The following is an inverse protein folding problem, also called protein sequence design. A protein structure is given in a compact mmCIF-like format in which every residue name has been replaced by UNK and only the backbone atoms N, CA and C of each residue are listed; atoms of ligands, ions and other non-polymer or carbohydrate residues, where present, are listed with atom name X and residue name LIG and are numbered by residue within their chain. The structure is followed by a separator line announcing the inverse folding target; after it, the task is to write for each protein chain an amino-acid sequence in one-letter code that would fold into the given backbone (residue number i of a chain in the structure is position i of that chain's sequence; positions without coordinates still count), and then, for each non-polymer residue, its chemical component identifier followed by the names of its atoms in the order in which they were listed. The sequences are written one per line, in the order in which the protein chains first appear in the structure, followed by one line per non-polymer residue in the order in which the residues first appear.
data_IF_699413915942
#
_entry.id   IF_699413915942
#
_cell.length_a   1.000
_cell.length_b   1.000
_cell.length_c   1.000
_cell.angle_alpha   90.00
_cell.angle_beta   90.00
_cell.angle_gamma   90.00
#
_symmetry.space_group_name_H-M   'P 1'
#
loop_
_entity.id
_entity.type
_entity.pdbx_description
1 polymer ?
#
# COMPACT_ATOMS: atom_id res chain seq x y z
N UNK A 1 -10.09 -13.64 30.16
CA UNK A 1 -8.64 -13.94 30.02
C UNK A 1 -9.00 -13.41 28.28
N UNK A 2 -8.01 -11.62 28.53
CA UNK A 2 -7.50 -11.22 27.26
C UNK A 2 -6.72 -12.15 26.84
N UNK A 3 -6.63 -13.05 25.88
CA UNK A 3 -6.03 -12.99 24.82
C UNK A 3 -4.86 -12.11 24.56
N UNK A 4 -3.87 -11.71 25.46
CA UNK A 4 -2.85 -10.47 24.35
C UNK A 4 -1.93 -11.36 23.86
N UNK A 5 -2.50 -11.71 21.99
CA UNK A 5 -1.71 -11.47 21.04
C UNK A 5 -0.55 -10.72 21.38
N UNK A 6 0.65 -11.33 21.00
CA UNK A 6 2.03 -11.03 21.31
C UNK A 6 2.15 -9.69 20.09
N UNK A 7 2.36 -8.81 20.59
CA UNK A 7 2.23 -7.42 19.77
C UNK A 7 3.74 -7.29 19.22
N UNK A 8 4.43 -7.63 17.90
CA UNK A 8 5.29 -7.22 17.17
C UNK A 8 5.70 -6.12 17.45
N UNK A 9 6.65 -5.50 18.06
CA UNK A 9 6.95 -4.50 18.37
C UNK A 9 9.01 -4.18 18.03
N UNK A 10 8.93 -2.78 17.85
CA UNK A 10 10.57 -2.96 17.56
C UNK A 10 11.58 -3.96 18.22
N UNK A 11 11.50 -3.80 19.05
CA UNK A 11 12.49 -4.47 20.28
C UNK A 11 12.43 -5.70 19.59
N UNK A 12 11.23 -6.47 19.55
CA UNK A 12 10.98 -8.52 19.42
C UNK A 12 11.75 -8.32 17.65
N UNK A 13 11.48 -7.25 17.04
CA UNK A 13 12.10 -7.82 15.78
C UNK A 13 13.70 -7.64 15.67
N UNK A 14 14.19 -6.60 16.09
CA UNK A 14 15.64 -6.65 16.62
C UNK A 14 15.81 -7.42 17.35
N UNK A 15 15.48 -8.06 18.19
CA UNK A 15 15.68 -9.85 19.03
C UNK A 15 15.43 -10.94 18.12
N UNK A 16 14.93 -10.31 16.90
CA UNK A 16 14.72 -11.87 16.31
C UNK A 16 15.79 -12.10 15.39
N UNK A 17 15.84 -10.61 14.61
CA UNK A 17 17.14 -10.38 13.83
C UNK A 17 16.97 -10.81 12.22
N UNK A 18 17.93 -10.62 11.40
CA UNK A 18 17.55 -10.56 9.91
C UNK A 18 17.81 -12.21 9.53
N UNK A 19 18.16 -12.98 9.91
CA UNK A 19 17.94 -14.53 9.84
C UNK A 19 17.01 -15.12 10.16
N UNK A 20 16.21 -14.79 11.37
CA UNK A 20 15.20 -15.19 11.71
C UNK A 20 13.76 -14.86 10.98
N UNK A 21 13.78 -13.85 10.47
CA UNK A 21 12.93 -12.54 9.49
C UNK A 21 13.13 -13.37 8.37
N UNK A 22 13.77 -13.08 7.67
CA UNK A 22 14.26 -14.22 5.98
C UNK A 22 13.78 -16.01 6.62
N UNK A 23 13.55 -16.82 7.58
CA UNK A 23 13.40 -18.07 8.18
C UNK A 23 11.46 -17.58 7.91
N UNK A 24 10.71 -16.87 8.29
CA UNK A 24 9.49 -16.94 7.66
C UNK A 24 8.92 -16.50 6.04
N UNK A 25 10.19 -16.66 5.67
CA UNK A 25 9.59 -16.71 3.74
C UNK A 25 9.99 -15.18 3.32
N UNK A 26 10.65 -13.98 4.01
CA UNK A 26 10.89 -12.95 3.60
C UNK A 26 12.18 -13.04 2.82
N UNK A 27 12.62 -12.21 1.38
CA UNK A 27 13.57 -12.00 1.39
C UNK A 27 14.86 -11.54 2.18
N UNK A 28 16.59 -11.82 2.07
CA UNK A 28 17.27 -11.52 2.92
C UNK A 28 17.08 -9.89 2.45
N UNK A 29 16.93 -8.92 1.89
CA UNK A 29 17.37 -7.56 1.60
C UNK A 29 15.75 -6.73 2.17
N UNK A 30 14.36 -7.49 2.20
CA UNK A 30 13.06 -7.19 3.30
C UNK A 30 13.61 -7.15 4.38
N UNK A 31 14.08 -8.63 5.11
CA UNK A 31 14.43 -8.56 6.52
C UNK A 31 15.25 -7.77 6.63
N UNK A 32 16.47 -6.75 6.08
CA UNK A 32 17.10 -5.69 6.63
C UNK A 32 16.59 -4.58 6.59
N UNK A 33 15.44 -4.46 5.42
CA UNK A 33 14.69 -3.09 5.85
C UNK A 33 14.12 -2.72 7.06
N UNK A 34 13.15 -4.14 7.46
CA UNK A 34 12.77 -4.41 8.69
C UNK A 34 13.09 -4.11 9.76
N UNK A 35 14.38 -4.81 10.03
CA UNK A 35 15.16 -4.53 10.92
C UNK A 35 16.06 -2.98 11.19
N UNK A 36 16.10 -2.62 10.15
CA UNK A 36 16.61 -1.04 10.28
C UNK A 36 15.03 -0.36 10.53
N UNK A 37 14.47 -0.05 9.66
CA UNK A 37 13.18 0.22 10.33
C UNK A 37 12.89 0.17 11.87
N UNK A 38 12.74 -1.02 12.16
CA UNK A 38 12.70 -1.07 13.92
C UNK A 38 13.79 -0.75 14.86
N UNK A 39 15.10 -0.58 14.43
CA UNK A 39 16.43 0.02 15.06
C UNK A 39 16.08 1.99 14.99
N UNK A 40 15.70 2.58 13.73
CA UNK A 40 15.16 3.44 13.84
C UNK A 40 13.94 4.16 14.68
N UNK A 41 12.91 3.32 15.04
CA UNK A 41 11.73 3.34 16.12
C UNK A 41 12.55 3.40 17.50
N UNK A 42 13.45 2.65 17.68
CA UNK A 42 13.93 2.11 19.14
C UNK A 42 14.81 2.85 19.55
N UNK A 43 15.61 3.65 18.30
CA UNK A 43 16.62 4.60 18.60
C UNK A 43 15.49 6.37 18.51
N UNK A 44 14.60 6.38 18.35
CA UNK A 44 13.92 7.67 18.56
C UNK A 44 14.47 8.31 17.41
N UNK A 45 15.02 7.90 15.81
CA UNK A 45 15.46 8.69 14.55
C UNK A 45 14.14 8.90 13.89
N UNK A 46 12.81 7.82 14.11
CA UNK A 46 12.00 7.81 12.96
C UNK A 46 10.54 7.81 14.56
N UNK A 47 9.72 8.77 14.50
CA UNK A 47 8.49 8.79 15.21
C UNK A 47 7.36 8.24 14.62
N UNK A 48 7.16 7.10 14.72
CA UNK A 48 5.79 6.72 14.62
C UNK A 48 4.65 6.57 15.10
N UNK A 49 4.75 7.62 16.03
CA UNK A 49 3.56 7.99 16.76
C UNK A 49 2.76 9.18 16.29
N UNK A 50 4.09 9.70 16.09
CA UNK A 50 3.72 11.64 15.34
C UNK A 50 2.84 11.18 13.85
N UNK A 51 3.63 10.43 13.22
CA UNK A 51 3.43 10.24 12.03
C UNK A 51 1.75 10.18 12.26
N UNK A 52 0.95 9.59 12.89
CA UNK A 52 -0.24 9.38 12.88
C UNK A 52 -1.00 10.34 13.24
N UNK A 53 -0.53 12.18 13.71
CA UNK A 53 -0.99 12.99 13.72
C UNK A 53 -0.79 13.83 12.37
N UNK A 54 0.18 13.40 11.46
CA UNK A 54 0.32 14.42 10.59
C UNK A 54 -0.69 14.18 9.31
N UNK A 55 -0.62 15.31 8.55
CA UNK A 55 -1.77 15.29 7.25
C UNK A 55 -1.35 13.93 6.38
N UNK A 56 -1.91 13.48 5.59
CA UNK A 56 -1.86 12.25 4.93
C UNK A 56 -0.38 12.66 3.93
N UNK A 57 -0.56 13.65 3.17
CA UNK A 57 0.84 13.97 2.32
C UNK A 57 1.90 13.85 2.63
N UNK A 58 1.81 14.57 3.90
CA UNK A 58 3.24 14.43 5.12
C UNK A 58 4.00 13.45 5.81
N UNK A 59 2.42 12.38 5.43
CA UNK A 59 3.26 11.10 6.74
C UNK A 59 3.44 10.08 5.35
N UNK A 60 3.18 10.47 4.04
CA UNK A 60 3.46 9.72 2.92
C UNK A 60 4.70 9.94 2.39
N UNK A 61 5.25 11.51 2.50
CA UNK A 61 6.72 11.94 1.94
C UNK A 61 7.62 11.08 3.31
N UNK A 62 7.51 10.98 4.70
CA UNK A 62 8.24 10.35 5.70
C UNK A 62 8.12 9.22 5.59
N UNK A 63 7.00 8.46 5.72
CA UNK A 63 7.46 6.79 5.48
C UNK A 63 8.11 6.98 4.14
N UNK A 64 8.06 7.09 3.11
CA UNK A 64 8.89 7.18 2.21
C UNK A 64 9.87 7.31 1.72
N UNK A 65 10.66 7.85 2.94
CA UNK A 65 11.96 8.22 3.15
C UNK A 65 12.62 6.92 3.84
N UNK A 66 11.75 6.27 4.24
CA UNK A 66 12.58 5.26 4.63
C UNK A 66 12.89 3.65 3.56
N UNK A 67 14.12 3.43 3.44
CA UNK A 67 14.28 2.12 2.72
C UNK A 67 13.54 0.91 2.60
N UNK A 68 13.11 0.63 1.59
CA UNK A 68 12.01 -0.34 1.14
C UNK A 68 10.39 0.52 1.32
N UNK A 69 10.69 1.54 1.41
CA UNK A 69 8.97 2.04 1.52
C UNK A 69 9.13 3.02 0.29
N UNK A 70 8.00 2.80 -0.75
CA UNK A 70 7.90 3.52 -1.98
C UNK A 70 6.71 3.83 -1.59
N UNK A 71 5.98 5.18 -2.60
CA UNK A 71 5.07 6.16 -2.33
C UNK A 71 3.72 5.19 -2.01
N UNK A 72 3.38 4.07 -3.02
CA UNK A 72 2.88 3.23 -2.81
C UNK A 72 2.19 2.27 -1.20
N UNK A 73 3.62 1.59 -1.17
CA UNK A 73 3.93 0.96 0.23
C UNK A 73 3.07 2.25 1.44
N UNK A 74 3.94 2.96 1.74
CA UNK A 74 3.77 4.29 2.29
C UNK A 74 1.77 4.92 2.43
N UNK A 75 1.19 4.42 1.34
CA UNK A 75 -0.35 4.68 1.10
C UNK A 75 -0.84 3.61 1.41
N UNK A 76 -0.40 2.50 1.45
CA UNK A 76 -0.92 1.33 1.92
C UNK A 76 -1.02 1.02 3.72
N UNK A 77 -0.04 1.72 4.42
CA UNK A 77 0.43 2.11 5.61
C UNK A 77 -0.57 2.75 6.07
N UNK A 78 -0.88 4.09 5.53
CA UNK A 78 -2.06 4.72 6.13
C UNK A 78 -3.45 4.40 5.82
N UNK A 79 -3.73 3.58 4.74
CA UNK A 79 -4.86 2.70 4.46
C UNK A 79 -5.09 1.69 5.52
N UNK A 80 -4.36 0.78 5.81
CA UNK A 80 -4.76 -0.09 6.63
C UNK A 80 -4.31 -0.22 8.07
N UNK A 81 -2.91 0.68 8.24
CA UNK A 81 -2.35 0.65 9.35
C UNK A 81 -3.22 1.61 10.61
N UNK A 82 -3.19 2.64 9.52
CA UNK A 82 -3.54 3.56 10.11
C UNK A 82 -5.00 4.36 9.80
N UNK A 83 -5.80 3.50 9.02
CA UNK A 83 -6.94 3.84 8.77
C UNK A 83 -7.81 4.93 8.15
N UNK A 84 -6.62 5.35 7.39
CA UNK A 84 -7.35 7.13 6.73
C UNK A 84 -8.11 6.57 5.57
N UNK A 85 -9.53 7.34 6.08
CA UNK A 85 -10.30 7.21 4.86
C UNK A 85 -10.22 7.34 3.82
N UNK A 86 -9.29 8.57 3.27
CA UNK A 86 -9.40 9.52 1.80
C UNK A 86 -7.81 9.05 1.23
N UNK A 87 -7.61 8.07 1.46
CA UNK A 87 -6.22 7.28 0.58
C UNK A 87 -6.84 6.76 -1.35
N UNK A 88 -6.15 7.13 -2.22
CA UNK A 88 -6.00 6.82 -3.24
C UNK A 88 -5.21 6.57 -4.27
N UNK A 89 -4.28 5.41 -4.32
CA UNK A 89 -3.14 5.06 -4.78
C UNK A 89 -3.09 5.32 -6.36
N UNK A 90 -2.61 6.00 -7.20
CA UNK A 90 -2.13 6.46 -8.77
C UNK A 90 -2.06 5.11 -9.00
N UNK A 91 -0.85 4.47 -8.52
CA UNK A 91 0.53 3.51 -8.63
C UNK A 91 -0.06 2.50 -8.31
N UNK A 92 -1.26 2.08 -7.86
CA UNK A 92 -2.06 0.92 -7.54
C UNK A 92 -2.74 0.40 -8.82
N UNK A 93 -1.83 -0.86 -9.46
CA UNK A 93 -2.65 -1.46 -10.92
C UNK A 93 -3.67 -1.75 -10.89
N UNK A 94 -4.14 -2.28 -9.75
CA UNK A 94 -5.37 -3.19 -9.51
C UNK A 94 -6.30 -2.09 -9.10
N UNK A 95 -6.22 -1.08 -8.59
CA UNK A 95 -7.23 0.13 -8.81
C UNK A 95 -7.41 0.62 -9.86
N UNK A 96 -6.49 1.01 -10.95
CA UNK A 96 -6.54 1.19 -12.40
C UNK A 96 -7.53 0.25 -13.41
N UNK A 97 -6.98 -1.05 -12.71
CA UNK A 97 -8.09 -2.25 -13.27
C UNK A 97 -9.07 -1.82 -13.11
N UNK A 98 -9.49 -1.89 -11.74
CA UNK A 98 -11.08 -1.73 -11.20
C UNK A 98 -11.79 -0.67 -11.73
N UNK A 99 -11.11 0.52 -12.11
CA UNK A 99 -11.65 1.87 -12.62
C UNK A 99 -11.98 1.42 -13.98
N UNK A 100 -10.96 0.65 -14.50
CA UNK A 100 -11.20 0.31 -16.36
C UNK A 100 -12.48 -0.24 -16.14
N UNK A 101 -12.45 -1.42 -15.70
CA UNK A 101 -13.92 -2.84 -15.17
C UNK A 101 -15.07 -1.91 -15.13
N UNK A 102 -15.29 -1.11 -13.94
CA UNK A 102 -16.31 -0.69 -13.94
C UNK A 102 -16.77 0.76 -14.28
N UNK A 103 -15.77 1.52 -15.09
CA UNK A 103 -16.57 2.73 -15.89
C UNK A 103 -15.57 2.58 -16.92
N UNK A 104 -15.65 1.72 -17.76
CA UNK A 104 -15.21 0.99 -19.11
C UNK A 104 -14.00 2.12 -19.89
N UNK A 105 -13.03 2.38 -19.01
CA UNK A 105 -12.35 2.81 -19.63
C UNK A 105 -10.98 1.95 -20.69
N UNK A 106 -10.54 2.47 -21.77
CA UNK A 106 -9.36 1.30 -21.90
C UNK A 106 -8.33 1.94 -21.28
N UNK A 107 -8.38 3.15 -20.48
CA UNK A 107 -6.85 3.85 -19.88
C UNK A 107 -7.13 4.79 -18.91
N UNK A 108 -6.60 4.76 -17.60
CA UNK A 108 -6.49 5.27 -17.05
C UNK A 108 -5.45 6.58 -16.57
N UNK A 109 -5.58 7.82 -17.19
CA UNK A 109 -4.55 8.88 -17.14
C UNK A 109 -4.61 9.25 -15.61
N UNK A 110 -3.50 10.42 -15.08
CA UNK A 110 -3.40 11.05 -13.86
C UNK A 110 -5.04 11.99 -13.95
N UNK A 111 -5.30 12.90 -15.23
CA UNK A 111 -6.50 13.38 -15.04
C UNK A 111 -7.44 12.55 -15.15
N UNK A 112 -7.54 12.00 -15.42
CA UNK A 112 -9.07 11.09 -15.18
C UNK A 112 -9.21 10.02 -13.90
N UNK A 113 -7.98 9.71 -13.52
CA UNK A 113 -7.84 9.70 -12.10
C UNK A 113 -8.12 10.44 -10.65
N UNK A 114 -8.06 11.35 -10.87
CA UNK A 114 -8.29 12.84 -10.22
C UNK A 114 -9.55 13.10 -10.04
N UNK A 115 -10.26 12.72 -11.48
CA UNK A 115 -12.25 13.50 -11.04
C UNK A 115 -12.36 12.15 -10.16
N UNK A 116 -12.01 10.65 -10.79
CA UNK A 116 -12.41 9.61 -9.54
C UNK A 116 -12.03 9.94 -8.43
N UNK A 117 -10.85 10.38 -7.90
CA UNK A 117 -10.54 10.92 -6.88
C UNK A 117 -11.36 12.03 -6.08
N UNK A 118 -11.47 12.60 -6.80
CA UNK A 118 -12.52 13.91 -5.89
C UNK A 118 -13.69 13.27 -6.06
N UNK A 119 -14.30 12.56 -6.89
CA UNK A 119 -15.83 12.15 -7.02
C UNK A 119 -15.68 10.65 -5.61
N UNK A 120 -14.79 10.56 -5.22
CA UNK A 120 -15.08 9.24 -4.10
C UNK A 120 -14.82 10.49 -2.86
N UNK A 121 -13.88 11.01 -2.06
CA UNK A 121 -13.67 11.35 -1.37
C UNK A 121 -14.66 12.33 -0.95
N UNK A 122 -15.20 12.24 0.31
CA UNK A 122 -13.27 11.43 1.70
C UNK A 122 -13.74 10.31 1.78
N UNK A 123 -14.43 9.49 0.87
CA UNK A 123 -14.20 7.95 1.27
C UNK A 123 -13.42 6.90 -0.10
N UNK A 124 -12.47 7.65 -0.43
CA UNK A 124 -11.49 6.98 -1.13
C UNK A 124 -10.94 5.48 -1.09
N UNK A 125 -10.45 5.35 0.23
CA UNK A 125 -10.54 3.94 0.80
C UNK A 125 -11.18 2.95 0.76
N UNK A 126 -12.82 3.32 1.42
CA UNK A 126 -13.70 2.61 0.70
C UNK A 126 -13.68 1.91 -0.51
N UNK A 127 -13.86 3.30 -1.63
CA UNK A 127 -13.29 3.11 -3.00
C UNK A 127 -12.10 1.99 -3.75
N UNK A 128 -10.95 2.25 -2.82
CA UNK A 128 -10.16 1.39 -3.03
C UNK A 128 -9.96 -0.30 -2.62
N UNK A 129 -10.88 -0.41 -1.67
CA UNK A 129 -11.75 -1.98 -1.37
C UNK A 129 -12.50 -2.66 -2.76
N UNK A 130 -13.47 -1.74 -3.03
CA UNK A 130 -14.26 -1.79 -4.04
C UNK A 130 -13.58 -2.32 -5.30
N UNK A 131 -12.58 -1.36 -5.33
CA UNK A 131 -11.81 -1.17 -7.22
C UNK A 131 -10.83 -2.57 -6.97
N UNK A 132 -10.48 -3.24 -6.01
CA UNK A 132 -9.88 -4.15 -5.57
C UNK A 132 -10.87 -5.40 -5.73
N UNK A 133 -11.91 -5.66 -4.86
CA UNK A 133 -13.02 -6.65 -5.27
C UNK A 133 -12.85 -6.80 -6.43
N UNK A 134 -13.36 -5.83 -7.69
CA UNK A 134 -14.13 -5.73 -8.67
C UNK A 134 -13.05 -6.04 -9.67
N UNK A 135 -11.36 -5.90 -9.51
CA UNK A 135 -9.95 -6.39 -10.50
C UNK A 135 -10.00 -7.72 -10.00
N UNK A 136 -10.18 -7.83 -8.81
CA UNK A 136 -10.38 -9.58 -8.11
C UNK A 136 -10.95 -10.12 -8.66
N UNK A 137 -12.08 -9.80 -9.56
CA UNK A 137 -13.30 -11.00 -10.13
C UNK A 137 -14.23 -11.27 -9.10
N UNK A 138 -14.27 -9.95 -8.23
CA UNK A 138 -15.56 -10.54 -7.33
C UNK A 138 -16.82 -10.39 -8.08
N UNK A 139 -17.41 -9.53 -8.39
CA UNK A 139 -17.80 -9.60 -9.66
C UNK A 139 -18.34 -9.80 -10.83
N UNK A 140 -19.33 -11.19 -11.17
CA UNK A 140 -19.20 -11.63 -12.46
C UNK A 140 -19.48 -10.92 -13.55
N UNK A 141 -19.10 -11.22 -14.71
CA UNK A 141 -19.14 -10.72 -15.83
C UNK A 141 -18.42 -9.24 -16.09
N UNK A 142 -17.97 -8.65 -15.25
CA UNK A 142 -16.86 -7.63 -15.73
C UNK A 142 -15.83 -7.83 -16.11
N UNK A 143 -15.39 -6.79 -17.20
CA UNK A 143 -14.31 -7.06 -18.13
C UNK A 143 -13.24 -5.72 -17.65
N UNK A 144 -12.01 -6.32 -17.68
CA UNK A 144 -10.88 -5.58 -17.69
C UNK A 144 -10.94 -4.56 -19.68
N UNK A 145 -11.31 -3.37 -19.88
CA UNK A 145 -11.27 -2.88 -21.10
C UNK A 145 -9.36 -2.09 -21.55
N UNK A 146 -9.01 -3.09 -20.52
CA UNK A 146 -7.54 -2.32 -21.50
C UNK A 146 -7.16 -3.03 -22.78
N UNK A 147 -6.54 -2.30 -23.82
CA UNK A 147 -5.95 -2.49 -24.90
C UNK A 147 -5.08 -3.91 -24.70
N UNK A 148 -5.68 -4.82 -25.76
CA UNK A 148 -4.98 -6.36 -25.52
C UNK A 148 -2.94 -5.95 -26.19
N UNK A 149 -2.35 -6.26 -24.92
CA UNK A 149 -0.57 -5.94 -24.93
C UNK A 149 0.03 -6.93 -26.13
N UNK A 150 0.32 -6.04 -27.37
CA UNK A 150 1.60 -6.07 -28.20
C UNK A 150 1.90 -7.57 -28.02
N UNK A 151 1.70 -8.94 -28.66
CA UNK A 151 2.84 -9.58 -28.08
C UNK A 151 4.17 -9.22 -28.34
N UNK A 152 4.97 -9.05 -27.19
CA UNK A 152 6.52 -8.77 -27.27
C UNK A 152 7.20 -9.57 -28.24
N UNK A 153 7.32 -9.03 -29.76
CA UNK A 153 8.38 -9.80 -30.73
C UNK A 153 9.55 -10.27 -29.59
N UNK A 154 9.85 -11.69 -30.09
CA UNK A 154 10.91 -12.61 -29.20
C UNK A 154 11.93 -12.35 -30.31
N UNK A 155 13.06 -11.27 -30.22
CA UNK A 155 14.54 -10.91 -30.56
C UNK A 155 15.14 -12.26 -30.42
#
# INVERSE_FOLDING_TARGET
QTCALPILDAAAVLGAGVEKLQSFGMTFRKSEYITDFARKIESGEFDLEGIRQKPDDEAIRELSSLKGVGVWTAEMILLFCMQRPDVFSYDDLAIQRGLRMVYHHRKIDRKLFEKYRRRFSPYCSVASLYLWAAAGGAVPGLKDYAPAQKPKRKG
#
